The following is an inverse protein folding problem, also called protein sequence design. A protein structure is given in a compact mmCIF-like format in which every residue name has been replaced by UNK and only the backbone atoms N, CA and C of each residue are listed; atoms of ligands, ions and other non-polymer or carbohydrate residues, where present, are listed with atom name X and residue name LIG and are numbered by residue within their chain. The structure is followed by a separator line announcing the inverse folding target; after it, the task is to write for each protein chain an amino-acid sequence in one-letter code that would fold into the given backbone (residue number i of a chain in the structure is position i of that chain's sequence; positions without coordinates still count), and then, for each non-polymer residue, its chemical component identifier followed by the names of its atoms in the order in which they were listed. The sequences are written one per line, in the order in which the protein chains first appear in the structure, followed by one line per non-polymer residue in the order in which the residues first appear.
data_IF_372626178193
#
_entry.id   IF_372626178193
#
_cell.length_a   1.000
_cell.length_b   1.000
_cell.length_c   1.000
_cell.angle_alpha   90.00
_cell.angle_beta   90.00
_cell.angle_gamma   90.00
#
_symmetry.space_group_name_H-M   'P 1'
#
loop_
_entity.id
_entity.type
_entity.pdbx_description
1 polymer ?
#
# COMPACT_ATOMS: atom_id res chain seq x y z
N UNK A 1 -46.96 -35.87 -22.82
CA UNK A 1 -46.81 -34.82 -23.47
C UNK A 1 -46.94 -33.59 -22.63
N UNK A 2 -45.73 -33.09 -22.48
CA UNK A 2 -45.65 -31.77 -23.05
C UNK A 2 -45.56 -30.50 -22.23
N UNK A 3 -44.22 -29.47 -21.82
CA UNK A 3 -44.27 -28.40 -21.32
C UNK A 3 -44.98 -27.64 -20.64
N UNK A 4 -44.70 -26.80 -19.64
CA UNK A 4 -43.91 -25.27 -19.33
C UNK A 4 -43.60 -25.09 -18.37
N UNK A 5 -41.81 -24.90 -18.10
CA UNK A 5 -41.37 -23.25 -18.48
C UNK A 5 -41.35 -22.44 -17.13
N UNK A 6 -40.10 -22.94 -16.66
CA UNK A 6 -39.74 -21.66 -15.36
C UNK A 6 -40.35 -20.33 -15.39
N UNK A 7 -40.40 -19.86 -14.01
CA UNK A 7 -39.88 -18.68 -13.63
C UNK A 7 -39.54 -18.78 -12.18
N UNK A 8 -37.92 -18.12 -12.53
CA UNK A 8 -37.39 -17.98 -11.65
C UNK A 8 -37.45 -16.40 -11.54
N UNK A 9 -37.75 -16.09 -10.45
CA UNK A 9 -38.09 -15.30 -10.27
C UNK A 9 -36.87 -14.41 -8.91
N UNK A 10 -35.51 -14.51 -10.12
CA UNK A 10 -34.57 -13.46 -9.52
C UNK A 10 -34.92 -12.28 -9.28
N UNK A 11 -34.97 -11.73 -8.40
CA UNK A 11 -35.59 -9.91 -7.84
C UNK A 11 -34.51 -9.81 -7.23
N UNK A 12 -33.65 -8.73 -7.78
CA UNK A 12 -33.16 -7.71 -7.37
C UNK A 12 -31.84 -8.37 -5.76
N UNK A 13 -30.70 -8.67 -6.40
CA UNK A 13 -29.12 -8.54 -6.06
C UNK A 13 -28.84 -7.23 -6.61
N UNK A 14 -28.78 -6.13 -6.45
CA UNK A 14 -28.17 -4.81 -6.76
C UNK A 14 -27.82 -4.08 -5.51
N UNK A 15 -26.51 -4.30 -5.02
CA UNK A 15 -25.92 -3.12 -5.69
C UNK A 15 -24.58 -3.68 -6.34
N UNK A 16 -24.65 -3.09 -8.05
CA UNK A 16 -23.34 -2.67 -8.33
C UNK A 16 -22.63 -1.42 -7.44
N UNK A 17 -22.31 -1.85 -6.28
CA UNK A 17 -21.58 -0.99 -5.96
C UNK A 17 -20.13 -0.69 -6.72
N UNK A 18 -20.19 0.66 -7.58
CA UNK A 18 -18.90 1.08 -8.19
C UNK A 18 -18.20 0.91 -7.39
N UNK A 19 -16.66 0.72 -7.51
CA UNK A 19 -15.29 0.72 -6.42
C UNK A 19 -15.39 2.38 -6.32
N UNK A 20 -15.13 2.53 -5.10
CA UNK A 20 -14.75 4.09 -4.82
C UNK A 20 -13.49 4.70 -5.05
N UNK A 21 -12.25 3.45 -5.56
CA UNK A 21 -11.24 3.93 -6.42
C UNK A 21 -11.40 3.57 -7.79
N UNK A 22 -11.12 3.76 -8.53
CA UNK A 22 -10.96 4.20 -10.30
C UNK A 22 -10.28 2.88 -10.63
N UNK A 23 -10.00 1.86 -11.71
CA UNK A 23 -9.81 0.86 -11.86
C UNK A 23 -8.40 1.59 -11.86
N UNK A 24 -7.79 2.51 -12.23
CA UNK A 24 -6.44 2.68 -12.46
C UNK A 24 -5.61 2.97 -11.41
N UNK A 25 -6.46 3.05 -10.25
CA UNK A 25 -5.81 2.80 -8.56
C UNK A 25 -5.19 1.67 -8.54
N UNK A 26 -5.64 0.52 -8.84
CA UNK A 26 -4.65 -0.60 -8.58
C UNK A 26 -3.58 -0.60 -9.63
N UNK A 27 -2.99 -0.01 -10.33
CA UNK A 27 -1.95 0.27 -11.41
C UNK A 27 -0.96 1.25 -10.08
N UNK A 28 -1.68 2.26 -9.62
CA UNK A 28 -0.65 2.66 -8.90
C UNK A 28 -0.43 2.52 -7.69
N UNK A 29 -1.55 1.49 -7.04
CA UNK A 29 -1.29 0.98 -5.79
C UNK A 29 0.48 0.15 -5.45
N UNK A 30 0.37 -0.89 -7.20
CA UNK A 30 1.18 -2.00 -7.47
C UNK A 30 2.36 -0.84 -7.77
N UNK A 31 2.65 0.42 -8.05
CA UNK A 31 3.37 1.16 -8.11
C UNK A 31 4.05 1.46 -6.92
N UNK A 32 3.06 2.06 -6.40
CA UNK A 32 3.80 2.76 -4.74
C UNK A 32 4.02 1.57 -4.01
N UNK A 33 3.77 0.58 -4.28
CA UNK A 33 3.91 -0.80 -3.52
C UNK A 33 5.64 -1.21 -3.25
N UNK A 34 5.60 -1.04 -4.67
CA UNK A 34 7.31 -1.86 -5.27
C UNK A 34 7.94 -0.64 -5.05
N UNK A 35 7.53 1.02 -5.41
CA UNK A 35 8.99 1.97 -5.39
C UNK A 35 8.67 2.35 -3.45
N UNK A 36 7.82 1.58 -2.52
CA UNK A 36 8.06 1.58 -1.19
C UNK A 36 8.82 0.74 -0.68
N UNK A 37 9.01 -1.02 -1.91
CA UNK A 37 9.62 -1.57 -1.25
C UNK A 37 11.24 -0.99 -1.57
N UNK A 38 11.46 -0.79 -2.88
CA UNK A 38 13.07 -0.53 -3.28
C UNK A 38 13.60 0.46 -2.41
N UNK A 39 12.79 1.57 -1.95
CA UNK A 39 13.51 2.65 -1.15
C UNK A 39 13.57 2.03 0.36
N UNK A 40 12.83 1.13 1.04
CA UNK A 40 12.82 0.48 2.17
C UNK A 40 14.09 -0.41 2.19
N UNK A 41 14.55 -0.95 1.10
CA UNK A 41 15.67 -1.86 0.71
C UNK A 41 16.83 -0.73 1.07
N UNK A 42 16.70 0.50 0.55
CA UNK A 42 18.05 1.16 0.34
C UNK A 42 18.28 1.77 1.74
N UNK A 43 17.41 2.27 1.97
CA UNK A 43 17.75 2.84 3.47
C UNK A 43 18.18 2.03 4.83
N UNK A 44 17.49 0.90 4.77
CA UNK A 44 17.18 -0.24 5.69
C UNK A 44 19.21 -1.15 5.51
N UNK A 45 19.84 -1.47 4.09
CA UNK A 45 20.93 -1.76 4.04
C UNK A 45 21.75 -0.73 4.56
N UNK A 46 21.73 0.75 4.66
CA UNK A 46 22.48 1.72 5.41
C UNK A 46 21.94 1.93 6.78
N UNK A 47 21.20 1.44 7.55
CA UNK A 47 20.81 1.30 8.83
C UNK A 47 20.23 0.29 9.29
N UNK A 48 21.26 -1.09 9.67
CA UNK A 48 20.85 -2.30 9.43
C UNK A 48 19.68 -2.74 11.12
N UNK A 49 19.81 -1.70 12.27
CA UNK A 49 18.61 -1.54 13.11
C UNK A 49 17.20 -1.21 12.77
N UNK A 50 17.38 -0.61 11.63
CA UNK A 50 15.84 0.18 10.93
C UNK A 50 15.09 -1.47 11.00
N UNK A 51 15.83 -2.64 10.14
CA UNK A 51 15.09 -3.67 9.58
C UNK A 51 14.51 -3.66 10.94
N UNK A 52 15.10 -4.37 11.88
CA UNK A 52 14.21 -5.37 13.19
C UNK A 52 13.19 -4.60 13.87
N UNK A 53 13.76 -3.65 14.53
CA UNK A 53 12.78 -2.14 14.77
C UNK A 53 11.05 -2.05 13.61
N UNK A 54 11.74 -2.01 12.53
CA UNK A 54 10.24 -1.86 11.21
C UNK A 54 9.31 -3.36 11.35
N UNK A 55 10.43 -4.21 11.80
CA UNK A 55 9.57 -5.66 11.62
C UNK A 55 8.73 -6.07 13.03
N UNK A 56 9.41 -5.66 14.14
CA UNK A 56 8.46 -5.57 14.91
C UNK A 56 7.22 -4.44 15.19
N UNK A 57 7.01 -3.15 14.38
CA UNK A 57 5.98 -2.50 14.36
C UNK A 57 5.33 -2.40 13.37
N UNK A 58 5.50 -3.46 12.19
CA UNK A 58 4.43 -3.67 11.14
C UNK A 58 2.84 -4.39 11.60
N UNK A 59 2.36 -4.75 12.44
CA UNK A 59 1.35 -5.11 12.73
C UNK A 59 0.53 -3.68 13.36
N UNK A 60 1.28 -2.90 13.91
CA UNK A 60 0.34 -1.76 14.01
C UNK A 60 0.15 -0.85 13.01
N UNK A 61 1.79 -0.51 12.28
CA UNK A 61 1.70 0.29 10.90
C UNK A 61 0.21 -0.57 9.83
N UNK A 62 0.44 -1.48 9.87
CA UNK A 62 -1.49 -1.87 9.47
C UNK A 62 -2.37 -1.67 9.73
N UNK A 63 -2.54 -0.87 10.54
CA UNK A 63 -3.66 -0.23 11.49
C UNK A 63 -3.89 0.85 11.73
N UNK A 64 -3.24 1.30 10.92
CA UNK A 64 -3.30 3.09 10.04
C UNK A 64 -4.03 3.19 9.18
N UNK A 65 -4.93 4.12 9.01
CA UNK A 65 -6.08 4.35 7.69
C UNK A 65 -5.01 5.45 6.80
N UNK A 66 -4.77 6.39 7.06
CA UNK A 66 -4.17 7.85 6.34
C UNK A 66 -2.65 7.21 5.93
N UNK A 67 -1.99 7.76 4.90
CA UNK A 67 -0.74 7.95 4.74
C UNK A 67 0.25 8.89 5.44
N UNK A 68 -0.70 9.84 5.67
CA UNK A 68 0.02 11.51 6.44
C UNK A 68 0.54 10.35 8.62
N UNK A 69 -1.19 9.73 8.51
CA UNK A 69 -0.75 9.43 9.99
C UNK A 69 0.64 7.83 9.70
N UNK A 70 0.82 7.08 8.70
CA UNK A 70 1.73 6.22 8.67
C UNK A 70 2.95 6.76 8.82
N UNK A 71 2.94 8.10 7.96
CA UNK A 71 4.25 8.99 7.85
C UNK A 71 4.53 9.10 9.13
N UNK A 72 3.88 9.90 9.90
CA UNK A 72 3.81 10.61 11.41
C UNK A 72 4.56 9.30 12.54
N UNK A 73 3.68 7.88 12.43
CA UNK A 73 3.87 6.81 13.20
C UNK A 73 5.50 6.44 12.67
N UNK A 74 5.95 6.34 11.44
CA UNK A 74 7.22 5.61 11.74
C UNK A 74 8.28 7.29 12.37
N UNK A 75 8.13 8.53 11.43
CA UNK A 75 9.13 9.28 12.50
C UNK A 75 8.85 9.84 13.75
N UNK A 76 7.70 9.42 14.17
CA UNK A 76 7.68 9.17 16.16
C UNK A 76 9.04 7.93 16.82
N UNK A 77 9.56 7.49 15.73
CA UNK A 77 10.44 6.10 16.07
C UNK A 77 11.76 6.84 15.51
N UNK A 78 12.95 7.59 16.49
CA UNK A 78 14.02 7.86 16.02
C UNK A 78 14.80 6.83 15.05
N UNK A 79 14.75 5.74 15.35
CA UNK A 79 15.39 4.40 13.99
C UNK A 79 14.68 4.55 13.20
N UNK A 80 13.41 5.00 12.66
CA UNK A 80 12.66 4.81 11.88
C UNK A 80 11.92 6.34 10.73
N UNK A 81 12.67 7.04 11.69
CA UNK A 81 12.32 8.15 10.85
C UNK A 81 13.05 8.67 9.53
N UNK A 82 14.09 8.16 9.48
CA UNK A 82 14.61 8.32 7.79
C UNK A 82 13.85 7.75 6.83
N UNK A 83 13.45 6.55 7.18
CA UNK A 83 12.18 6.08 6.52
C UNK A 83 10.81 6.45 6.40
N UNK A 84 10.57 7.28 6.95
CA UNK A 84 9.24 8.34 6.91
C UNK A 84 9.67 9.22 5.92
N UNK A 85 10.53 9.97 6.09
CA UNK A 85 11.01 11.20 5.07
C UNK A 85 11.40 10.53 3.59
N UNK A 86 11.62 9.13 3.66
CA UNK A 86 11.94 8.36 2.29
C UNK A 86 10.41 8.39 2.37
N UNK A 87 9.75 7.45 2.38
CA UNK A 87 8.30 7.18 2.41
C UNK A 87 7.18 8.32 1.72
N UNK A 88 7.53 9.46 2.57
CA UNK A 88 6.56 10.79 2.37
C UNK A 88 6.97 11.00 0.61
N UNK A 89 7.96 10.84 0.50
CA UNK A 89 8.81 11.69 -0.70
C UNK A 89 8.45 10.57 -2.12
N UNK A 90 8.47 9.44 -1.33
CA UNK A 90 7.85 8.01 -2.56
C UNK A 90 6.88 8.26 -3.17
N UNK A 91 6.01 8.43 -1.96
CA UNK A 91 4.47 8.59 -2.19
C UNK A 91 3.80 10.07 -3.03
N UNK A 92 5.09 11.24 -2.89
CA UNK A 92 4.81 12.56 -3.50
C UNK A 92 4.91 12.29 -4.89
N UNK A 93 6.38 11.52 -5.52
CA UNK A 93 6.83 11.32 -6.30
C UNK A 93 5.38 10.54 -7.57
N UNK A 94 5.52 9.38 -6.85
CA UNK A 94 4.65 8.24 -7.54
C UNK A 94 3.36 9.26 -7.59
N UNK A 95 2.51 9.85 -7.17
CA UNK A 95 1.33 10.78 -7.03
C UNK A 95 1.55 11.78 -8.34
N UNK A 96 2.89 11.92 -8.22
CA UNK A 96 3.40 13.53 -9.13
C UNK A 96 3.67 12.94 -10.53
N UNK A 97 3.47 11.60 -11.07
CA UNK A 97 4.08 10.97 -11.91
C UNK A 97 3.00 11.51 -12.70
N UNK A 98 3.73 11.44 -14.05
CA UNK A 98 2.85 11.82 -15.76
C UNK A 98 1.92 11.14 -16.04
N UNK A 99 2.49 9.56 -15.60
CA UNK A 99 1.03 8.16 -15.60
C UNK A 99 -0.11 8.37 -14.46
N UNK A 100 -0.09 8.83 -13.53
CA UNK A 100 -0.95 9.54 -12.89
C UNK A 100 -2.08 10.71 -12.84
N UNK A 101 -2.75 9.99 -13.63
CA UNK A 101 -4.01 10.45 -13.99
C UNK A 101 -4.75 11.46 -12.75
N UNK A 102 -5.71 12.23 -13.33
CA UNK A 102 -6.77 13.26 -12.05
C UNK A 102 -7.64 12.34 -11.89
N UNK A 103 -8.09 10.62 -11.78
CA UNK A 103 -9.10 9.94 -11.39
C UNK A 103 -8.43 9.55 -9.92
N UNK A 104 -7.07 8.88 -10.25
CA UNK A 104 -6.24 8.84 -9.44
C UNK A 104 -5.94 9.38 -8.27
N UNK A 105 -5.37 11.12 -8.50
CA UNK A 105 -5.19 11.65 -7.74
C UNK A 105 -7.08 12.14 -6.69
N UNK A 106 -7.46 12.19 -7.52
CA UNK A 106 -8.94 12.66 -6.57
C UNK A 106 -9.34 10.91 -5.59
N UNK A 107 -9.30 9.78 -6.05
CA UNK A 107 -8.90 8.75 -5.35
C UNK A 107 -8.42 9.06 -4.24
N UNK A 108 -6.87 9.12 -4.18
CA UNK A 108 -6.11 9.01 -3.49
C UNK A 108 -6.39 10.27 -2.25
N UNK A 109 -6.94 11.19 -2.33
CA UNK A 109 -7.52 12.46 -1.93
C UNK A 109 -8.97 12.05 -0.55
N UNK A 110 -9.50 10.47 -1.16
CA UNK A 110 -10.61 10.18 -0.27
C UNK A 110 -10.04 9.06 0.71
N UNK A 111 -10.86 8.83 1.36
CA UNK A 111 -10.91 7.89 2.78
C UNK A 111 -10.25 6.43 1.75
N UNK A 112 -10.86 6.18 1.26
CA UNK A 112 -10.65 4.45 0.65
C UNK A 112 -9.80 4.53 -0.57
N UNK A 113 -8.73 5.65 -1.05
CA UNK A 113 -8.08 5.56 -1.98
C UNK A 113 -6.94 5.65 -0.80
N UNK A 114 -7.14 6.32 0.07
CA UNK A 114 -6.17 6.85 1.10
C UNK A 114 -5.77 5.37 1.99
N UNK A 115 -6.86 4.62 2.43
CA UNK A 115 -6.46 3.13 3.09
C UNK A 115 -5.81 2.16 2.34
N UNK A 116 -6.22 2.59 0.56
CA UNK A 116 -5.62 1.33 0.23
C UNK A 116 -4.21 1.87 -0.11
N UNK A 117 -3.73 3.32 -0.50
CA UNK A 117 -2.52 3.74 -0.07
C UNK A 117 -1.73 3.22 0.76
N UNK A 118 -2.33 3.11 2.03
CA UNK A 118 -1.12 2.83 3.21
C UNK A 118 -0.71 1.14 3.04
N UNK A 119 -2.25 0.28 2.24
CA UNK A 119 -2.10 -1.20 2.26
C UNK A 119 -0.62 -1.71 1.70
N UNK A 120 -1.00 -0.56 -0.02
CA UNK A 120 0.34 -0.46 -0.57
C UNK A 120 1.67 -0.38 0.39
N UNK A 121 1.80 0.94 1.05
CA UNK A 121 3.10 1.30 1.94
C UNK A 121 3.34 -0.28 2.54
N UNK A 122 2.55 -0.41 3.68
CA UNK A 122 2.61 -1.39 4.82
C UNK A 122 3.35 -2.61 3.72
N UNK A 123 2.79 -3.13 2.85
CA UNK A 123 2.73 -4.58 2.17
C UNK A 123 4.44 -4.28 1.28
N UNK A 124 4.75 -3.10 1.04
CA UNK A 124 5.86 -2.60 0.46
C UNK A 124 6.99 -2.91 1.52
N UNK A 125 7.12 -2.11 2.24
CA UNK A 125 7.50 -2.05 4.00
C UNK A 125 7.84 -3.58 4.51
N UNK A 126 7.17 -4.25 4.12
CA UNK A 126 6.97 -5.73 4.71
C UNK A 126 7.86 -6.49 3.81
N UNK A 127 7.78 -6.63 2.57
CA UNK A 127 8.44 -7.03 1.33
C UNK A 127 9.91 -6.32 1.49
N UNK A 128 10.42 -5.27 1.71
CA UNK A 128 11.88 -4.97 1.97
C UNK A 128 12.39 -5.59 3.33
N UNK A 129 12.03 -5.88 4.39
CA UNK A 129 12.41 -6.56 5.05
C UNK A 129 12.94 -8.12 4.80
N UNK A 130 11.54 -8.94 4.47
CA UNK A 130 11.52 -10.19 3.57
C UNK A 130 13.00 -10.30 2.70
N UNK A 131 13.00 -9.53 1.78
CA UNK A 131 14.10 -9.34 0.55
C UNK A 131 15.71 -9.00 1.23
N UNK A 132 15.38 -8.41 2.52
CA UNK A 132 16.52 -8.39 3.66
C UNK A 132 17.41 -9.76 4.04
N UNK A 133 16.11 -10.32 5.01
CA UNK A 133 16.64 -11.20 5.04
C UNK A 133 16.57 -12.43 4.65
N UNK A 134 16.33 -11.97 3.33
CA UNK A 134 16.88 -13.90 2.46
C UNK A 134 18.11 -13.52 1.45
N UNK A 135 18.52 -12.50 1.54
CA UNK A 135 19.66 -11.78 1.33
C UNK A 135 21.17 -12.58 1.93
N UNK A 136 20.41 -11.75 3.59
CA UNK A 136 21.55 -12.61 4.32
C UNK A 136 21.72 -13.96 4.40
N UNK A 137 20.33 -14.69 4.88
CA UNK A 137 20.60 -16.03 4.69
C UNK A 137 21.35 -16.93 3.48
N UNK A 138 21.61 -16.14 2.55
CA UNK A 138 22.53 -16.57 1.04
C UNK A 138 24.11 -16.21 1.07
N UNK A 139 24.19 -15.40 2.21
CA UNK A 139 25.48 -14.73 2.35
C UNK A 139 26.75 -15.94 3.12
N UNK A 140 25.82 -16.85 3.79
CA UNK A 140 26.34 -17.93 5.27
C UNK A 140 25.97 -19.27 4.93
#
# INVERSE_FOLDING_TARGET
MLTSCALLALTAACPIARPSVPLEYFDFRARLQAAISDTAVVEMEGLPMMRDSLEARLPDLAAILTVDSLVAALDASPTLSPLAGAAATTVRITLESKSVGGSVRRAFRNADGQRQAVDAMVIGLGRAVHLLRSSEQRRY
#
